data_IF_062180229554
#
_entry.id   IF_062180229554
#
_cell.length_a   1.000
_cell.length_b   1.000
_cell.length_c   1.000
_cell.angle_alpha   90.00
_cell.angle_beta   90.00
_cell.angle_gamma   90.00
#
_symmetry.space_group_name_H-M   'P 1'
#
loop_
_entity.id
_entity.type
_entity.pdbx_description
1 polymer ?
#
# COMPACT_ATOMS: atom_id res chain seq x y z
N UNK A 1 0.14 14.18 19.82
CA UNK A 1 0.42 12.73 20.11
C UNK A 1 1.30 12.55 19.40
N UNK A 2 2.43 11.47 20.33
CA UNK A 2 3.57 11.96 19.16
C UNK A 2 3.29 10.43 18.43
N UNK A 3 3.64 10.25 17.01
CA UNK A 3 3.70 9.10 16.14
C UNK A 3 5.09 8.23 16.37
N UNK A 4 4.66 6.64 16.47
CA UNK A 4 5.90 5.57 16.65
C UNK A 4 6.46 6.09 15.51
N UNK A 5 7.64 5.48 15.84
CA UNK A 5 8.58 5.78 14.76
C UNK A 5 8.77 4.29 13.68
N UNK A 6 8.73 4.46 12.42
CA UNK A 6 8.16 3.41 11.82
C UNK A 6 9.39 2.70 11.22
N UNK A 7 8.88 1.12 11.08
CA UNK A 7 9.96 0.69 11.13
C UNK A 7 10.73 0.68 9.23
N UNK A 8 11.88 -0.10 9.21
CA UNK A 8 12.37 0.17 8.02
C UNK A 8 11.40 -1.09 7.31
N UNK A 9 11.98 -0.48 5.60
CA UNK A 9 10.86 -0.79 4.59
C UNK A 9 11.09 -2.12 4.37
N UNK A 10 12.26 -2.94 4.63
CA UNK A 10 12.59 -4.49 4.22
C UNK A 10 11.94 -5.51 5.48
N UNK A 11 11.49 -4.55 6.89
CA UNK A 11 10.63 -5.36 7.71
C UNK A 11 9.32 -5.31 7.39
N UNK A 12 8.91 -4.23 6.95
CA UNK A 12 7.60 -4.08 6.89
C UNK A 12 7.29 -4.93 5.48
N UNK A 13 8.16 -4.90 4.38
CA UNK A 13 7.89 -5.81 3.14
C UNK A 13 7.78 -7.32 3.28
N UNK A 14 8.75 -7.27 4.61
CA UNK A 14 8.58 -9.17 4.65
C UNK A 14 7.13 -9.52 5.31
N UNK A 15 6.53 -8.70 6.52
CA UNK A 15 5.52 -8.67 7.15
C UNK A 15 4.23 -8.55 6.32
N UNK A 16 4.24 -7.77 5.07
CA UNK A 16 3.19 -7.38 4.36
C UNK A 16 3.29 -8.93 3.25
N UNK A 17 4.56 -9.79 3.03
CA UNK A 17 4.44 -11.12 2.58
C UNK A 17 3.88 -12.14 3.52
N UNK A 18 3.72 -11.90 4.77
CA UNK A 18 3.48 -12.99 5.68
C UNK A 18 2.06 -12.83 5.83
N UNK A 19 1.36 -11.47 5.41
CA UNK A 19 0.16 -11.20 6.25
C UNK A 19 -0.32 -11.32 4.53
N UNK A 20 0.25 -11.31 3.44
CA UNK A 20 -0.70 -11.80 2.17
C UNK A 20 -0.77 -13.39 2.20
N UNK A 21 0.54 -14.06 1.67
CA UNK A 21 0.17 -15.14 2.02
C UNK A 21 -0.42 -15.93 2.99
N UNK A 22 -0.20 -15.39 4.68
CA UNK A 22 -1.23 -16.10 5.43
C UNK A 22 -2.57 -15.94 5.45
N UNK A 23 -3.08 -14.75 4.83
CA UNK A 23 -4.34 -14.50 4.91
C UNK A 23 -5.24 -14.86 4.00
N UNK A 24 -4.31 -14.93 2.47
CA UNK A 24 -5.14 -15.78 1.09
C UNK A 24 -5.36 -16.94 0.90
N UNK A 25 -3.83 -17.75 1.57
CA UNK A 25 -3.59 -18.89 1.55
C UNK A 25 -3.72 -19.31 -0.11
N UNK A 26 -3.48 -18.42 -0.69
CA UNK A 26 -3.30 -18.91 -2.60
C UNK A 26 -2.11 -19.52 -3.01
N UNK A 27 -1.01 -18.77 -1.92
CA UNK A 27 0.16 -19.63 -2.12
C UNK A 27 0.42 -20.45 -0.37
N UNK A 28 1.36 -21.35 -1.09
CA UNK A 28 2.13 -22.11 0.08
C UNK A 28 2.80 -21.22 1.30
N UNK A 29 3.18 -21.46 2.69
CA UNK A 29 4.04 -20.84 3.20
C UNK A 29 5.22 -20.40 3.05
N UNK A 30 5.99 -21.53 2.45
CA UNK A 30 7.57 -21.40 2.07
C UNK A 30 7.50 -20.28 0.26
N UNK A 31 6.30 -19.59 0.22
CA UNK A 31 6.19 -18.63 -0.70
C UNK A 31 7.00 -17.42 -0.65
N UNK A 32 6.52 -17.29 0.95
CA UNK A 32 6.83 -15.46 1.22
C UNK A 32 8.18 -14.82 1.09
N UNK A 33 9.08 -15.85 1.06
CA UNK A 33 10.59 -15.16 0.19
C UNK A 33 10.66 -14.67 -1.01
N UNK A 34 9.63 -15.65 -1.57
CA UNK A 34 9.35 -15.33 -3.45
C UNK A 34 8.29 -14.30 -3.44
N UNK A 35 7.54 -13.89 -2.95
CA UNK A 35 6.64 -12.34 -2.73
C UNK A 35 7.46 -11.29 -2.19
N UNK A 36 8.28 -11.53 -0.93
CA UNK A 36 9.28 -10.02 -0.63
C UNK A 36 9.86 -9.94 -1.44
N UNK A 37 10.41 -10.71 -2.27
CA UNK A 37 11.57 -10.24 -3.29
C UNK A 37 10.82 -9.58 -4.90
N UNK A 38 9.41 -10.14 -4.92
CA UNK A 38 8.30 -9.37 -5.91
C UNK A 38 8.03 -8.11 -5.55
N UNK A 39 7.89 -7.81 -4.66
CA UNK A 39 7.65 -6.66 -3.88
C UNK A 39 8.95 -5.24 -4.26
N UNK A 40 10.19 -5.99 -4.25
CA UNK A 40 11.19 -4.57 -4.50
C UNK A 40 11.05 -4.10 -5.99
N UNK A 41 10.39 -4.69 -7.11
CA UNK A 41 9.59 -3.98 -7.87
C UNK A 41 8.15 -3.81 -7.79
N UNK A 42 7.81 -3.26 -7.21
CA UNK A 42 6.13 -2.98 -6.94
C UNK A 42 6.15 -1.23 -6.90
N UNK A 43 7.23 -0.63 -6.70
CA UNK A 43 7.25 0.53 -6.39
C UNK A 43 7.11 1.40 -8.16
N UNK A 44 7.55 0.13 -8.89
CA UNK A 44 8.15 0.70 -10.57
C UNK A 44 6.82 -0.12 -11.64
N UNK A 45 6.23 -1.23 -11.14
CA UNK A 45 5.37 -2.10 -11.80
C UNK A 45 4.24 -2.38 -11.28
N UNK A 46 3.24 -2.54 -11.99
CA UNK A 46 2.08 -3.15 -11.37
C UNK A 46 1.81 -4.69 -10.47
N UNK A 47 2.03 -5.28 -9.94
CA UNK A 47 2.12 -6.57 -9.39
C UNK A 47 1.85 -7.77 -10.52
N UNK A 48 0.61 -7.67 -11.48
CA UNK A 48 0.59 -8.42 -12.80
C UNK A 48 1.75 -8.39 -13.32
N UNK A 49 2.38 -7.29 -13.90
CA UNK A 49 3.60 -7.55 -14.91
C UNK A 49 4.71 -8.28 -14.33
N UNK A 50 5.14 -7.55 -13.10
CA UNK A 50 5.98 -8.30 -12.40
C UNK A 50 5.49 -10.21 -12.03
N UNK A 51 4.66 -10.37 -11.87
CA UNK A 51 4.32 -11.95 -11.61
C UNK A 51 3.69 -12.55 -13.23
N UNK A 52 3.84 -12.08 -14.18
CA UNK A 52 3.74 -12.51 -15.44
C UNK A 52 5.15 -12.61 -16.00
N UNK A 53 6.22 -11.77 -15.38
CA UNK A 53 7.31 -12.13 -15.85
C UNK A 53 7.78 -12.84 -15.05
N UNK A 54 7.69 -13.00 -13.66
CA UNK A 54 8.24 -14.17 -12.65
C UNK A 54 7.89 -15.57 -13.30
N UNK A 55 6.69 -15.72 -14.03
CA UNK A 55 6.65 -17.05 -14.65
C UNK A 55 6.79 -17.41 -15.92
N UNK A 56 7.29 -16.32 -16.28
CA UNK A 56 7.76 -16.43 -17.83
C UNK A 56 9.10 -16.93 -17.74
N UNK A 57 10.10 -16.93 -16.47
CA UNK A 57 11.51 -17.10 -16.07
C UNK A 57 11.73 -18.36 -15.54
N UNK A 58 12.55 -19.27 -16.47
CA UNK A 58 12.48 -20.50 -15.79
C UNK A 58 11.64 -21.28 -16.60
N UNK A 59 11.90 -23.07 -16.30
CA UNK A 59 11.56 -24.27 -17.30
C UNK A 59 9.85 -23.83 -17.01
N UNK A 60 9.43 -24.13 -18.10
CA UNK A 60 7.59 -23.88 -18.70
C UNK A 60 7.15 -25.41 -18.31
N UNK A 61 5.92 -25.26 -17.71
CA UNK A 61 5.22 -26.57 -17.72
C UNK A 61 4.43 -26.85 -19.46
N UNK A 62 4.48 -27.59 -19.56
CA UNK A 62 3.92 -28.73 -20.52
C UNK A 62 2.64 -28.06 -20.74
N UNK A 63 2.22 -27.76 -22.26
CA UNK A 63 0.73 -27.68 -22.86
C UNK A 63 -0.35 -29.00 -22.23
N UNK A 64 0.56 -30.34 -21.93
CA UNK A 64 -0.35 -31.10 -21.18
C UNK A 64 -0.77 -30.55 -19.59
N UNK A 65 -0.29 -30.21 -18.99
CA UNK A 65 -0.32 -29.66 -17.75
C UNK A 65 -0.98 -28.54 -17.72
N UNK A 66 -0.09 -27.66 -18.62
CA UNK A 66 -1.20 -26.30 -19.16
C UNK A 66 -2.90 -27.11 -18.79
N UNK A 67 -3.16 -27.81 -20.07
CA UNK A 67 -4.96 -28.45 -20.11
C UNK A 67 -5.02 -28.40 -18.92
N UNK A 68 -4.81 -30.15 -17.95
CA UNK A 68 -4.75 -30.23 -16.51
C UNK A 68 -5.24 -28.97 -16.24
N UNK A 69 -4.59 -28.44 -15.27
CA UNK A 69 -5.00 -26.82 -14.70
C UNK A 69 -5.74 -26.51 -15.08
N UNK A 70 -6.26 -26.10 -16.75
CA UNK A 70 -7.34 -25.09 -17.30
C UNK A 70 -6.32 -23.87 -17.26
N UNK A 71 -4.96 -23.70 -17.65
CA UNK A 71 -4.77 -22.74 -17.96
C UNK A 71 -4.37 -22.85 -19.14
N UNK A 72 -4.70 -21.44 -20.09
CA UNK A 72 -4.50 -21.44 -21.33
C UNK A 72 -3.52 -21.74 -22.02
N UNK A 73 -3.06 -22.05 -23.50
CA UNK A 73 -2.19 -22.87 -23.60
C UNK A 73 -0.93 -21.68 -23.83
N UNK A 74 -1.37 -20.65 -24.83
CA UNK A 74 -0.33 -19.34 -24.63
C UNK A 74 -0.10 -18.62 -23.26
N UNK A 75 -0.56 -18.75 -21.92
CA UNK A 75 -0.05 -18.45 -20.70
C UNK A 75 0.92 -18.69 -20.28
N UNK A 76 2.19 -18.33 -19.77
CA UNK A 76 3.24 -18.46 -18.67
C UNK A 76 3.37 -18.87 -17.44
N UNK A 77 3.98 -20.27 -17.12
CA UNK A 77 3.75 -20.88 -15.76
C UNK A 77 5.11 -21.68 -15.91
N UNK A 78 5.81 -21.31 -14.94
CA UNK A 78 7.16 -21.89 -14.96
C UNK A 78 6.87 -23.02 -13.66
N UNK A 79 7.54 -24.16 -13.30
CA UNK A 79 7.53 -25.35 -12.27
C UNK A 79 7.59 -24.63 -11.00
N UNK A 80 8.50 -23.71 -10.81
CA UNK A 80 8.77 -23.06 -9.78
C UNK A 80 7.29 -22.18 -9.12
N UNK A 81 6.88 -21.32 -9.90
CA UNK A 81 5.83 -20.72 -9.57
C UNK A 81 4.78 -21.83 -9.29
N UNK A 82 4.34 -23.05 -10.54
CA UNK A 82 3.65 -23.57 -9.55
C UNK A 82 3.47 -24.48 -8.63
N UNK A 83 4.78 -25.01 -8.31
CA UNK A 83 5.63 -25.51 -6.97
C UNK A 83 4.97 -24.48 -5.49
N UNK A 84 4.93 -23.28 -5.78
CA UNK A 84 4.68 -22.26 -4.72
C UNK A 84 2.84 -22.10 -4.32
N UNK A 85 1.88 -22.65 -5.82
CA UNK A 85 0.49 -22.62 -5.22
C UNK A 85 -0.12 -23.14 -4.83
N UNK A 86 -1.24 -23.34 -3.63
CA UNK A 86 -1.53 -24.15 -2.74
C UNK A 86 -2.87 -24.71 -3.56
N UNK A 87 -3.73 -25.38 -2.72
CA UNK A 87 -4.77 -26.21 -3.08
C UNK A 87 -5.78 -24.77 -3.52
N UNK A 88 -5.97 -23.90 -2.85
CA UNK A 88 -6.81 -23.17 -2.88
C UNK A 88 -6.14 -22.06 -4.16
N UNK A 89 -4.78 -21.75 -4.16
CA UNK A 89 -4.89 -20.83 -5.47
C UNK A 89 -4.54 -21.50 -6.81
N UNK A 90 -4.94 -23.08 -6.83
CA UNK A 90 -4.93 -23.87 -8.32
C UNK A 90 -6.19 -23.38 -8.61
N UNK A 91 -7.06 -22.84 -7.69
CA UNK A 91 -8.46 -22.35 -8.68
C UNK A 91 -8.52 -21.56 -9.77
N UNK A 92 -7.32 -20.41 -9.52
CA UNK A 92 -7.35 -19.64 -10.71
C UNK A 92 -5.39 -19.60 -10.40
N UNK A 93 -4.73 -20.66 -10.75
CA UNK A 93 -3.29 -20.38 -10.83
C UNK A 93 -2.63 -19.16 -11.38
N UNK A 94 -3.08 -18.69 -12.63
CA UNK A 94 -2.50 -17.39 -13.40
C UNK A 94 -2.75 -16.04 -12.26
N UNK A 95 -3.64 -15.98 -11.30
CA UNK A 95 -3.76 -14.88 -10.31
C UNK A 95 -3.26 -15.01 -9.11
N UNK A 96 -3.16 -16.07 -8.35
CA UNK A 96 -2.20 -16.29 -7.38
C UNK A 96 -1.39 -15.59 -6.45
N UNK A 97 0.08 -15.46 -7.47
CA UNK A 97 0.44 -14.51 -7.16
C UNK A 97 0.65 -13.17 -7.36
N UNK A 98 -0.28 -12.79 -8.01
CA UNK A 98 -0.66 -11.19 -8.28
C UNK A 98 -1.49 -10.92 -7.52
N UNK A 99 -2.45 -11.43 -7.31
CA UNK A 99 -3.55 -11.01 -5.82
C UNK A 99 -2.45 -10.92 -4.54
N UNK A 100 -1.30 -12.14 -4.32
CA UNK A 100 -0.77 -11.96 -2.81
C UNK A 100 -0.01 -10.87 -3.33
N UNK A 101 0.42 -10.39 -4.24
CA UNK A 101 1.51 -9.91 -4.17
C UNK A 101 0.50 -8.30 -4.53
N UNK A 102 -0.56 -7.82 -4.59
CA UNK A 102 -1.40 -6.64 -4.91
C UNK A 102 -1.45 -6.69 -3.15
N UNK A 103 -1.92 -7.49 -2.76
CA UNK A 103 -2.48 -7.31 -1.13
C UNK A 103 -1.29 -6.59 -0.62
N UNK A 104 -0.07 -7.17 -0.55
CA UNK A 104 1.15 -6.73 -0.05
C UNK A 104 1.35 -5.13 -0.65
N UNK A 105 1.11 -4.82 -1.84
CA UNK A 105 1.51 -3.89 -2.13
C UNK A 105 0.77 -2.52 -1.62
N UNK A 106 -0.28 -2.76 -1.20
CA UNK A 106 -1.37 -1.95 -0.68
C UNK A 106 -0.51 -1.72 0.73
N UNK A 107 -0.04 -2.51 1.31
CA UNK A 107 0.56 -2.01 2.45
C UNK A 107 1.35 -1.75 2.63
N UNK A 108 2.59 -1.70 1.36
CA UNK A 108 3.98 -0.69 1.12
C UNK A 108 3.33 0.78 0.78
N UNK A 109 2.30 0.70 0.11
CA UNK A 109 1.89 1.88 -0.44
C UNK A 109 1.33 2.83 0.68
N UNK A 110 0.60 1.91 1.91
CA UNK A 110 0.22 2.80 3.27
C UNK A 110 1.78 3.19 3.94
N UNK A 111 2.67 2.18 3.81
CA UNK A 111 3.89 2.64 4.45
C UNK A 111 4.66 3.65 3.92
N UNK A 112 4.58 3.85 2.28
CA UNK A 112 5.08 5.27 1.94
C UNK A 112 4.67 6.64 2.08
N UNK A 113 2.91 6.40 2.07
CA UNK A 113 2.60 7.76 2.44
C UNK A 113 2.61 7.77 4.23
N UNK A 114 2.57 7.15 4.67
CA UNK A 114 3.00 7.04 6.11
C UNK A 114 4.65 7.96 6.00
N UNK A 115 5.39 7.41 5.80
CA UNK A 115 6.50 7.97 5.75
C UNK A 115 6.70 9.75 5.56
N UNK A 116 5.89 9.66 3.74
CA UNK A 116 5.68 11.21 3.81
C UNK A 116 4.90 12.31 4.54
N UNK A 117 4.03 11.74 5.32
CA UNK A 117 3.39 12.38 6.35
C UNK A 117 4.11 12.72 7.43
N UNK A 118 4.72 11.42 7.61
CA UNK A 118 5.95 12.10 9.16
C UNK A 118 6.46 12.42 8.84
N UNK A 119 7.36 13.22 7.75
CA UNK A 119 8.64 14.12 7.11
C UNK A 119 7.25 15.27 7.27
N UNK A 120 6.05 15.49 6.99
CA UNK A 120 5.34 16.67 6.20
C UNK A 120 5.12 16.90 7.69
N UNK A 121 5.08 16.67 8.84
CA UNK A 121 4.29 16.57 10.02
C UNK A 121 5.68 17.52 10.58
N UNK A 122 6.84 16.92 10.88
CA UNK A 122 7.82 17.23 10.96
C UNK A 122 8.21 18.40 10.76
N UNK A 123 8.46 18.69 9.26
CA UNK A 123 8.72 19.89 8.57
C UNK A 123 8.35 21.25 8.68
N UNK A 124 6.77 20.99 8.66
CA UNK A 124 5.55 21.96 8.53
C UNK A 124 4.62 21.68 10.05
N UNK A 125 5.41 21.95 11.22
CA UNK A 125 4.55 21.63 12.54
C UNK A 125 3.90 22.59 12.69
N UNK A 126 4.00 23.50 12.11
CA UNK A 126 2.78 25.12 12.21
C UNK A 126 1.47 24.74 11.22
N UNK A 127 1.70 23.31 10.02
CA UNK A 127 0.22 23.19 9.75
C UNK A 127 -0.72 22.19 10.02
N UNK A 128 -1.66 22.40 10.75
CA UNK A 128 -2.36 21.12 10.83
C UNK A 128 -2.77 20.31 9.77
N UNK A 129 -1.95 18.97 10.28
CA UNK A 129 -1.95 17.71 9.65
C UNK A 129 -2.87 16.81 10.07
N UNK A 130 -4.32 16.35 9.05
CA UNK A 130 -4.75 14.98 9.74
C UNK A 130 -4.86 14.14 8.79
N UNK A 131 -3.76 12.53 9.16
CA UNK A 131 -4.14 11.84 8.56
C UNK A 131 -5.09 10.65 8.31
N UNK A 132 -5.81 10.65 7.36
CA UNK A 132 -7.28 9.78 7.36
C UNK A 132 -6.84 8.60 6.84
N UNK A 133 -7.79 7.45 6.94
CA UNK A 133 -8.14 6.22 5.75
C UNK A 133 -8.95 6.65 4.63
N UNK A 134 -8.52 6.42 3.11
CA UNK A 134 -9.54 6.88 2.23
C UNK A 134 -9.50 5.26 1.57
N UNK A 135 -10.70 4.98 1.70
CA UNK A 135 -11.41 3.82 1.05
C UNK A 135 -11.43 3.54 -0.19
N UNK A 136 -11.06 3.29 -1.32
CA UNK A 136 -11.04 3.58 -2.77
C UNK A 136 -12.35 2.28 -2.91
N UNK A 137 -12.89 1.05 -2.42
CA UNK A 137 -13.69 0.10 -2.76
C UNK A 137 -14.32 0.32 -1.31
N UNK A 138 -15.87 0.99 -0.75
CA UNK A 138 -16.44 1.08 0.02
C UNK A 138 -17.41 -0.33 -0.10
N UNK A 139 -17.94 -0.91 -0.77
CA UNK A 139 -18.48 -2.14 -0.85
C UNK A 139 -17.37 -3.53 -0.66
N UNK A 140 -16.27 -3.84 -0.88
CA UNK A 140 -15.37 -4.62 -1.15
C UNK A 140 -14.94 -5.20 0.71
N UNK A 141 -15.44 -4.95 1.43
CA UNK A 141 -15.61 -5.05 2.60
C UNK A 141 -16.23 -4.22 3.74
N UNK A 142 -17.10 -4.61 4.71
CA UNK A 142 -18.13 -3.55 5.75
C UNK A 142 -16.56 -3.23 6.37
N UNK A 143 -15.51 -4.00 7.18
CA UNK A 143 -14.25 -3.58 7.79
C UNK A 143 -13.67 -2.60 7.47
N UNK A 144 -12.86 -2.66 5.93
CA UNK A 144 -12.41 -1.82 5.05
C UNK A 144 -13.12 -0.25 5.21
N UNK A 145 -14.10 -0.46 4.53
CA UNK A 145 -15.30 0.48 4.69
C UNK A 145 -15.56 1.20 5.84
N UNK A 146 -15.88 1.07 7.27
CA UNK A 146 -15.82 0.97 8.41
C UNK A 146 -14.51 2.32 8.75
N UNK A 147 -13.37 2.35 8.04
CA UNK A 147 -12.30 3.43 8.37
C UNK A 147 -12.59 4.25 7.38
N UNK A 148 -13.31 4.78 6.24
CA UNK A 148 -13.46 5.58 5.54
C UNK A 148 -13.11 6.90 6.33
N UNK A 149 -12.21 8.31 5.92
CA UNK A 149 -12.21 9.16 6.51
C UNK A 149 -11.67 9.04 8.16
N UNK A 150 -11.46 7.88 8.88
CA UNK A 150 -11.60 7.72 9.79
C UNK A 150 -9.87 8.00 10.18
N UNK A 151 -9.71 9.10 11.52
CA UNK A 151 -8.10 9.29 11.81
C UNK A 151 -7.61 8.35 11.44
N UNK A 152 -5.93 8.16 11.49
CA UNK A 152 -5.51 6.93 11.28
C UNK A 152 -4.54 6.98 12.62
N UNK A 153 -4.27 5.85 13.67
CA UNK A 153 -3.80 6.02 14.46
C UNK A 153 -2.20 6.23 14.75
N UNK A 154 -1.95 6.58 15.60
CA UNK A 154 -0.50 6.71 16.08
C UNK A 154 0.38 5.60 15.76
N UNK A 155 0.48 4.16 15.64
CA UNK A 155 0.46 3.14 15.09
C UNK A 155 0.76 2.98 13.74
N UNK A 156 0.01 3.80 13.02
CA UNK A 156 -0.43 4.15 11.55
C UNK A 156 -1.41 2.85 11.13
N UNK A 157 -1.38 1.95 11.64
CA UNK A 157 -2.12 0.98 11.42
C UNK A 157 -1.95 0.23 10.04
N UNK A 158 -1.01 0.18 9.35
CA UNK A 158 -0.61 0.10 7.98
C UNK A 158 -1.06 -1.62 7.30
N UNK A 159 -1.43 -2.40 8.06
CA UNK A 159 -2.11 -3.39 7.90
C UNK A 159 -2.96 -3.46 7.72
N UNK A 160 -4.06 -4.43 6.67
CA UNK A 160 -5.24 -5.06 7.06
C UNK A 160 -5.81 -5.17 7.99
N UNK A 161 -6.96 -4.45 9.16
CA UNK A 161 -7.39 -4.28 10.12
C UNK A 161 -8.10 -6.10 10.33
N UNK A 162 -7.66 -6.56 11.34
CA UNK A 162 -8.39 -8.11 11.75
C UNK A 162 -10.05 -8.30 11.61
N UNK A 163 -10.31 -9.60 10.81
CA UNK A 163 -11.64 -9.73 10.33
C UNK A 163 -11.85 -8.92 8.62
N UNK A 164 -10.84 -8.40 8.21
CA UNK A 164 -10.79 -8.07 6.78
C UNK A 164 -11.06 -9.23 5.97
N UNK A 165 -11.86 -9.39 5.06
CA UNK A 165 -12.29 -10.16 3.83
C UNK A 165 -11.91 -9.88 2.74
N UNK A 166 -11.43 -9.20 2.55
CA UNK A 166 -11.26 -7.91 1.10
C UNK A 166 -9.83 -8.97 0.87
N UNK A 167 -9.93 -9.32 -0.71
CA UNK A 167 -8.41 -10.15 -1.31
C UNK A 167 -7.84 -9.06 -1.30
N UNK A 168 -7.45 -7.66 -1.78
CA UNK A 168 -6.64 -6.69 -2.03
C UNK A 168 -6.66 -5.51 -0.36
N UNK A 169 -7.82 -5.98 0.38
CA UNK A 169 -7.57 -4.67 1.31
C UNK A 169 -7.17 -3.31 0.66
N UNK A 170 -8.22 -2.54 -0.21
CA UNK A 170 -7.82 -1.46 -1.40
C UNK A 170 -8.36 -0.66 -0.65
N UNK A 171 -7.49 0.31 0.37
CA UNK A 171 -7.33 1.07 1.59
C UNK A 171 -5.73 1.94 0.91
N UNK A 172 -6.48 3.30 1.39
CA UNK A 172 -4.71 4.37 1.43
C UNK A 172 -4.71 5.20 2.43
N UNK A 173 -4.15 5.79 2.81
CA UNK A 173 -3.65 7.12 3.65
C UNK A 173 -4.31 8.60 2.83
N UNK A 174 -4.75 9.31 3.72
CA UNK A 174 -4.64 10.79 2.80
C UNK A 174 -4.13 11.76 3.64
N UNK A 175 -3.52 12.41 3.59
CA UNK A 175 -3.57 13.70 4.48
C UNK A 175 -4.05 14.67 3.83
N UNK A 176 -4.76 15.57 5.07
CA UNK A 176 -5.51 16.65 4.92
C UNK A 176 -4.69 17.59 5.65
N UNK A 177 -4.27 18.79 5.05
CA UNK A 177 -3.51 20.18 5.25
C UNK A 177 -4.54 21.21 5.40
N UNK A 178 -4.41 21.49 6.79
CA UNK A 178 -5.31 23.27 6.62
C UNK A 178 -4.28 23.76 6.54
N UNK A 179 -4.25 24.35 5.41
CA UNK A 179 -3.17 25.79 4.88
C UNK A 179 -3.54 26.66 5.31
N UNK A 180 -4.35 27.28 5.17
CA UNK A 180 -5.27 28.60 5.67
C UNK A 180 -4.45 28.66 7.04
N UNK A 181 -5.13 27.39 8.49
CA UNK A 181 -4.83 27.92 9.73
C UNK A 181 -3.18 27.39 9.85
N UNK A 182 -2.56 27.36 8.71
CA UNK A 182 -0.99 27.37 9.07
C UNK A 182 -0.83 29.09 8.66
N UNK A 183 -1.34 28.89 7.56
CA UNK A 183 -1.06 30.75 6.82
C UNK A 183 -0.95 31.24 8.26
N UNK A 184 -2.19 31.35 8.92
CA UNK A 184 -2.80 32.12 10.16
C UNK A 184 -1.19 32.51 11.29
N UNK A 185 -1.14 31.13 11.82
CA UNK A 185 -0.13 30.54 13.01
C UNK A 185 1.16 30.99 12.15
N UNK A 186 1.67 31.08 11.27
CA UNK A 186 3.09 31.35 10.82
C UNK A 186 2.59 32.88 10.64
N UNK A 187 1.80 33.91 10.36
CA UNK A 187 1.34 35.59 10.76
C UNK A 187 2.06 35.73 11.96
N UNK A 188 0.93 34.94 13.40
CA UNK A 188 0.92 35.21 14.54
C UNK A 188 2.47 35.26 15.10
N UNK A 189 3.50 34.29 14.51
CA UNK A 189 4.67 34.10 14.91
C UNK A 189 5.57 35.27 13.80
N UNK A 190 5.60 35.43 12.95
CA UNK A 190 5.59 37.15 12.55
C UNK A 190 5.69 38.13 12.66
N UNK A 191 4.09 38.48 12.89
CA UNK A 191 4.14 39.73 13.89
C UNK A 191 4.46 39.88 15.50
N UNK A 192 4.97 38.88 15.52
CA UNK A 192 6.68 38.93 17.02
C UNK A 192 7.52 39.39 16.20
N UNK A 193 7.42 39.27 15.09
CA UNK A 193 9.01 39.64 14.13
C UNK A 193 8.78 40.69 13.27
N UNK A 194 7.76 41.21 12.92
CA UNK A 194 7.74 42.57 11.73
C UNK A 194 6.84 42.71 11.87
N UNK A 195 6.22 44.25 11.17
CA UNK A 195 4.89 44.82 11.46
C UNK A 195 4.05 45.31 9.90
N UNK A 196 4.34 44.41 8.81
CA UNK A 196 3.65 44.23 7.44
C UNK A 196 2.21 43.01 7.94
N UNK A 197 1.24 43.28 7.57
CA UNK A 197 0.21 42.50 7.10
C UNK A 197 0.51 41.82 5.65
N UNK A 198 0.13 40.53 5.69
CA UNK A 198 0.36 39.57 4.92
C UNK A 198 -1.08 39.83 4.16
N UNK A 199 -1.96 40.22 4.32
CA UNK A 199 -3.22 40.53 3.51
C UNK A 199 -2.85 41.77 2.42
N UNK A 200 -2.28 42.24 2.35
CA UNK A 200 -1.10 43.39 1.84
C UNK A 200 -0.70 42.95 0.87
N UNK A 201 0.13 41.91 1.46
CA UNK A 201 1.38 40.92 0.37
C UNK A 201 0.55 40.77 -1.24
N UNK A 202 -0.54 39.99 -0.59
CA UNK A 202 -1.66 38.83 -1.20
C UNK A 202 -2.11 39.79 -2.07
N UNK A 203 -2.71 40.88 -1.74
CA UNK A 203 -3.39 42.01 -2.63
C UNK A 203 -2.71 42.81 -3.39
N UNK A 204 -1.35 42.75 -3.41
CA UNK A 204 0.03 43.21 -4.08
C UNK A 204 0.31 41.82 -5.15
N UNK A 205 0.18 41.08 -5.11
CA UNK A 205 0.87 39.58 -5.79
C UNK A 205 -0.61 39.80 -6.93
N UNK A 206 -1.77 40.02 -6.66
CA UNK A 206 -3.16 40.15 -7.64
C UNK A 206 -3.30 41.75 -8.38
N UNK A 207 -2.39 42.40 -7.82
CA UNK A 207 -2.24 43.35 -9.06
C UNK A 207 -1.74 43.50 -9.88
#
# INVERSE_FOLDING_TARGET
MAMNALQDLKTIRRMAAEESVGHLKLLKSHAVTIVDSLLENAVHEHPKAICADYRRRGNQISDQEKKALKIRKNAFMNQQALAEISDTGLQDPIRAHELTVLRATFVISRYRTALSAERMILEYAHYPIEVQYDVFHPDACAVCNSLYRKPVPSDWALFPPKGCTCVTAPYGLHLNVDYIGGYLEEEKLEKTSSSVSIVEKIKEYFR
#
